data_IF_980158687181
#
_entry.id   IF_980158687181
#
_cell.length_a   1.000
_cell.length_b   1.000
_cell.length_c   1.000
_cell.angle_alpha   90.00
_cell.angle_beta   90.00
_cell.angle_gamma   90.00
#
_symmetry.space_group_name_H-M   'P 1'
#
loop_
_entity.id
_entity.type
_entity.pdbx_description
1 polymer ?
#
# COMPACT_ATOMS: atom_id res chain seq x y z
N UNK A 1 31.14 12.75 -6.47
CA UNK A 1 30.77 12.26 -5.21
C UNK A 1 31.91 10.60 -5.32
N UNK A 2 33.39 10.93 -5.56
CA UNK A 2 33.79 10.33 -6.19
C UNK A 2 34.44 9.22 -5.48
N UNK A 3 33.83 8.29 -4.04
CA UNK A 3 34.87 7.44 -3.42
C UNK A 3 33.30 6.85 -2.98
N UNK A 4 32.30 6.69 -3.41
CA UNK A 4 31.00 5.93 -2.88
C UNK A 4 30.96 4.56 -3.33
N UNK A 5 30.97 3.96 -2.52
CA UNK A 5 31.03 1.98 -2.85
C UNK A 5 29.94 1.43 -2.69
N UNK A 6 29.02 1.74 -1.96
CA UNK A 6 28.00 1.11 -1.31
C UNK A 6 26.93 2.31 -1.81
N UNK A 7 25.44 2.38 -1.98
CA UNK A 7 24.75 2.97 -2.42
C UNK A 7 23.23 2.01 -2.26
N UNK A 8 21.81 2.32 -1.16
CA UNK A 8 20.86 1.98 -1.25
C UNK A 8 20.09 3.49 -1.66
N UNK A 9 19.02 3.08 -2.53
CA UNK A 9 18.20 3.89 -3.23
C UNK A 9 16.68 3.69 -3.54
N UNK A 10 15.69 4.52 -2.85
CA UNK A 10 14.63 4.39 -3.11
C UNK A 10 13.74 5.52 -3.70
N UNK A 11 13.80 5.38 -4.85
CA UNK A 11 13.02 7.08 -5.58
C UNK A 11 11.64 6.92 -6.55
N UNK A 12 10.86 7.65 -6.71
CA UNK A 12 10.01 7.83 -7.20
C UNK A 12 10.33 9.03 -8.04
N UNK A 13 10.02 8.20 -9.62
CA UNK A 13 10.27 9.58 -10.75
C UNK A 13 8.88 9.41 -11.48
N UNK A 14 8.81 11.08 -11.52
CA UNK A 14 7.39 11.48 -12.15
C UNK A 14 7.63 11.98 -13.46
N UNK A 15 6.32 12.11 -14.34
CA UNK A 15 6.86 12.78 -15.75
C UNK A 15 7.74 12.89 -16.93
N UNK A 16 8.06 11.42 -16.88
CA UNK A 16 9.27 11.07 -18.08
C UNK A 16 8.37 10.48 -18.73
N UNK A 17 9.07 10.66 -19.89
CA UNK A 17 8.73 10.41 -21.46
C UNK A 17 9.29 9.05 -21.57
N UNK A 18 9.96 8.26 -21.00
CA UNK A 18 9.87 7.01 -20.88
C UNK A 18 10.13 6.05 -19.37
N UNK A 19 10.24 4.56 -19.26
CA UNK A 19 10.85 3.72 -18.00
C UNK A 19 11.89 4.08 -17.96
N UNK A 20 12.82 4.05 -16.63
CA UNK A 20 13.61 3.91 -16.31
C UNK A 20 14.45 2.20 -16.81
N UNK A 21 15.09 2.06 -17.60
CA UNK A 21 15.40 0.80 -17.48
C UNK A 21 16.83 0.59 -17.07
N UNK A 22 17.62 -1.13 -17.51
CA UNK A 22 18.98 -0.92 -17.49
C UNK A 22 19.65 -0.27 -18.14
N UNK A 23 19.58 0.35 -19.06
CA UNK A 23 20.51 0.93 -20.22
C UNK A 23 20.45 2.51 -19.98
N UNK A 24 19.29 3.24 -19.30
CA UNK A 24 18.89 4.27 -18.87
C UNK A 24 20.19 4.31 -17.68
N UNK A 25 19.47 3.48 -16.67
CA UNK A 25 20.60 3.31 -15.16
C UNK A 25 21.88 3.27 -15.44
N UNK A 26 22.50 2.53 -15.97
CA UNK A 26 23.61 1.91 -16.53
C UNK A 26 24.56 3.80 -16.93
N UNK A 27 23.92 4.09 -18.42
CA UNK A 27 24.60 5.13 -18.96
C UNK A 27 24.49 6.37 -18.42
N UNK A 28 23.41 6.65 -17.47
CA UNK A 28 23.49 8.53 -16.70
C UNK A 28 23.97 7.70 -15.07
N UNK A 29 23.95 7.17 -14.06
CA UNK A 29 23.79 7.06 -13.67
C UNK A 29 25.08 6.44 -12.67
N UNK A 30 25.12 5.15 -13.63
CA UNK A 30 26.60 4.01 -12.83
C UNK A 30 27.95 4.33 -13.21
N UNK A 31 27.60 4.52 -14.63
CA UNK A 31 28.81 5.24 -15.43
C UNK A 31 29.60 6.36 -14.72
N UNK A 32 29.01 7.24 -14.08
CA UNK A 32 29.48 8.40 -13.42
C UNK A 32 29.83 8.04 -11.69
N UNK A 33 29.77 6.80 -11.35
CA UNK A 33 30.05 6.37 -9.81
C UNK A 33 30.77 4.92 -10.15
N UNK A 34 32.04 4.99 -10.54
CA UNK A 34 33.23 4.19 -11.40
C UNK A 34 33.30 3.49 -9.74
N UNK A 35 33.13 3.43 -8.51
CA UNK A 35 33.72 3.25 -7.48
C UNK A 35 32.65 2.37 -6.35
N UNK A 36 31.43 2.66 -6.84
CA UNK A 36 30.25 1.94 -6.99
C UNK A 36 29.77 0.41 -7.24
N UNK A 37 30.37 -0.48 -6.11
CA UNK A 37 30.56 -1.73 -5.67
C UNK A 37 29.20 -2.43 -5.69
N UNK A 38 28.57 -2.13 -4.57
CA UNK A 38 27.34 -2.80 -3.96
C UNK A 38 26.40 -1.53 -4.18
N UNK A 39 25.18 -1.68 -5.30
CA UNK A 39 24.16 -1.02 -5.65
C UNK A 39 22.99 -1.48 -5.57
N UNK A 40 21.84 -0.99 -4.42
CA UNK A 40 20.78 -1.87 -4.11
C UNK A 40 20.01 -0.66 -4.34
N UNK A 41 18.49 -0.62 -5.01
CA UNK A 41 17.48 0.03 -5.46
C UNK A 41 16.00 -0.41 -5.49
N UNK A 42 15.01 0.64 -5.34
CA UNK A 42 13.65 0.42 -5.68
C UNK A 42 13.36 1.56 -6.52
N UNK A 43 12.95 1.55 -7.82
CA UNK A 43 13.22 2.67 -8.73
C UNK A 43 11.48 2.17 -9.04
N UNK A 44 10.73 3.58 -8.77
CA UNK A 44 9.01 3.95 -9.28
C UNK A 44 9.09 4.65 -10.30
N UNK A 45 8.54 4.85 -11.64
CA UNK A 45 8.57 5.29 -12.61
C UNK A 45 7.00 5.58 -13.14
N UNK A 46 6.96 7.18 -13.01
CA UNK A 46 5.60 6.93 -13.88
C UNK A 46 5.85 7.99 -15.15
N UNK A 47 5.27 7.42 -16.06
CA UNK A 47 5.04 8.12 -17.94
C UNK A 47 3.75 8.61 -17.82
N UNK A 48 4.22 9.95 -18.20
CA UNK A 48 3.33 11.04 -18.91
C UNK A 48 2.73 10.61 -20.21
N UNK A 49 1.85 9.51 -20.37
CA UNK A 49 1.56 8.94 -21.29
C UNK A 49 1.57 10.30 -23.39
N UNK A 50 2.70 9.80 -23.71
CA UNK A 50 2.98 10.80 -25.24
C UNK A 50 2.49 9.40 -26.27
N UNK A 51 1.58 9.45 -26.42
CA UNK A 51 1.42 8.38 -27.83
C UNK A 51 2.11 7.54 -28.21
N UNK A 52 2.85 6.79 -27.02
CA UNK A 52 3.51 5.97 -26.89
C UNK A 52 2.68 4.40 -27.89
N UNK A 53 3.69 4.33 -29.48
CA UNK A 53 3.36 2.91 -29.97
C UNK A 53 3.49 1.77 -28.91
N UNK A 54 4.63 2.15 -28.77
CA UNK A 54 4.79 0.38 -27.72
C UNK A 54 4.81 0.57 -26.63
N UNK A 55 4.44 -0.39 -25.45
CA UNK A 55 4.00 -1.00 -24.05
C UNK A 55 5.06 -2.16 -23.98
N UNK A 56 6.35 -1.90 -23.49
CA UNK A 56 7.71 -2.73 -23.31
C UNK A 56 6.54 -3.59 -21.52
N UNK A 57 6.85 -4.85 -21.94
CA UNK A 57 6.48 -5.83 -20.58
C UNK A 57 7.32 -5.71 -19.09
N UNK A 58 7.04 -5.71 -18.22
CA UNK A 58 7.76 -6.43 -17.20
C UNK A 58 9.35 -7.57 -17.53
N UNK A 59 9.04 -8.14 -18.67
CA UNK A 59 10.28 -8.71 -18.91
C UNK A 59 11.10 -8.26 -19.72
N UNK A 60 10.37 -7.58 -20.77
CA UNK A 60 11.48 -6.64 -21.66
C UNK A 60 12.12 -5.22 -20.91
N UNK A 61 11.21 -4.82 -20.00
CA UNK A 61 11.92 -3.96 -19.05
C UNK A 61 13.29 -4.78 -17.86
N UNK A 62 13.06 -5.81 -17.16
CA UNK A 62 14.43 -6.88 -16.49
C UNK A 62 14.80 -7.30 -17.09
N UNK A 63 14.90 -7.57 -18.58
CA UNK A 63 15.86 -8.40 -19.65
C UNK A 63 16.91 -7.18 -19.59
N UNK A 64 16.68 -5.74 -19.61
CA UNK A 64 17.63 -4.63 -19.72
C UNK A 64 18.75 -4.27 -18.64
N UNK A 65 17.92 -4.60 -17.56
CA UNK A 65 18.92 -5.09 -16.66
C UNK A 65 19.23 -6.48 -16.36
N UNK A 66 19.01 -7.60 -16.85
CA UNK A 66 20.00 -8.54 -16.56
C UNK A 66 21.46 -8.46 -18.07
N UNK A 67 20.89 -7.97 -18.71
CA UNK A 67 22.14 -7.54 -19.60
C UNK A 67 22.98 -6.81 -19.41
N UNK A 68 22.73 -5.86 -18.29
CA UNK A 68 24.18 -4.69 -17.85
C UNK A 68 24.57 -5.55 -15.93
N UNK A 69 24.29 -6.96 -15.97
CA UNK A 69 24.54 -7.95 -14.54
C UNK A 69 23.71 -7.46 -13.50
N UNK A 70 22.75 -6.42 -13.54
CA UNK A 70 21.90 -6.41 -12.56
C UNK A 70 20.23 -7.75 -11.85
N UNK A 71 20.45 -8.01 -10.94
CA UNK A 71 19.99 -9.19 -10.57
C UNK A 71 18.40 -8.43 -9.63
N UNK A 72 17.18 -8.14 -10.98
CA UNK A 72 15.84 -7.57 -10.25
C UNK A 72 14.89 -7.94 -10.76
N UNK A 73 13.72 -7.62 -9.99
CA UNK A 73 12.21 -8.05 -10.68
C UNK A 73 11.72 -6.83 -10.86
N UNK A 74 10.49 -7.04 -11.87
CA UNK A 74 9.79 -5.58 -11.79
C UNK A 74 8.87 -5.60 -12.28
N UNK A 75 7.63 -4.71 -11.93
CA UNK A 75 6.42 -4.62 -12.46
C UNK A 75 5.69 -3.48 -13.67
N UNK A 76 5.21 -3.46 -14.37
CA UNK A 76 4.02 -2.49 -15.48
C UNK A 76 2.99 -2.56 -14.87
N UNK A 77 2.36 -1.34 -14.72
CA UNK A 77 1.20 -0.93 -14.55
C UNK A 77 0.41 0.07 -15.73
N UNK A 78 0.00 -0.31 -16.43
CA UNK A 78 -0.61 0.14 -17.80
C UNK A 78 -2.31 0.81 -17.37
N UNK A 79 -2.04 1.96 -16.58
CA UNK A 79 -3.68 2.24 -16.71
C UNK A 79 -4.10 3.55 -17.80
N UNK A 80 -5.19 3.63 -17.63
CA UNK A 80 -6.05 4.16 -18.96
C UNK A 80 -6.09 6.05 -18.10
N UNK A 81 -5.74 6.16 -16.91
CA UNK A 81 -5.48 7.41 -16.36
C UNK A 81 -4.34 8.33 -17.09
N UNK A 82 -3.83 8.02 -18.36
CA UNK A 82 -2.99 8.64 -18.84
C UNK A 82 -1.51 9.19 -18.42
N UNK A 83 -1.53 7.34 -17.23
CA UNK A 83 0.09 7.35 -16.29
C UNK A 83 0.14 6.27 -16.39
N UNK A 84 1.35 5.76 -17.03
CA UNK A 84 1.79 4.27 -16.83
C UNK A 84 3.00 4.05 -16.01
N UNK A 85 2.99 2.89 -15.20
CA UNK A 85 4.04 3.02 -13.89
C UNK A 85 4.30 1.73 -14.21
N UNK A 86 5.74 1.96 -14.27
CA UNK A 86 6.61 0.76 -13.69
C UNK A 86 7.53 0.69 -12.29
N UNK A 87 7.58 -0.35 -11.68
CA UNK A 87 8.44 -0.54 -10.79
C UNK A 87 9.93 -1.60 -10.94
N UNK A 88 10.25 -1.38 -10.42
CA UNK A 88 11.83 -2.06 -10.47
C UNK A 88 12.43 -2.14 -9.27
N UNK A 89 12.88 -2.78 -8.74
CA UNK A 89 13.92 -3.43 -7.33
C UNK A 89 14.85 -4.38 -7.75
N UNK A 90 16.11 -3.95 -6.87
CA UNK A 90 16.94 -5.27 -6.54
C UNK A 90 16.44 -5.94 -6.08
N UNK A 91 16.98 -7.75 -6.32
CA UNK A 91 16.83 -9.02 -5.59
C UNK A 91 18.27 -9.06 -4.71
N UNK A 92 18.15 -10.09 -3.33
CA UNK A 92 16.58 -9.57 -2.62
C UNK A 92 16.34 -8.33 -2.40
N UNK A 93 15.57 -8.25 -2.03
CA UNK A 93 14.24 -6.92 -1.35
C UNK A 93 15.22 -6.78 0.16
N UNK A 94 15.92 -4.98 0.23
CA UNK A 94 16.33 -5.25 1.40
C UNK A 94 15.54 -4.05 2.43
N UNK A 95 14.81 -3.56 1.57
CA UNK A 95 14.80 -1.70 1.92
C UNK A 95 13.09 -2.28 3.17
N UNK A 96 12.63 -1.58 4.04
CA UNK A 96 11.83 -1.23 4.80
C UNK A 96 10.71 -0.96 4.42
N UNK A 97 10.55 -0.70 3.62
CA UNK A 97 9.19 0.80 2.89
C UNK A 97 9.36 0.54 1.37
N UNK A 98 8.19 0.19 0.75
CA UNK A 98 8.03 0.25 -0.38
C UNK A 98 6.21 1.46 -0.73
N UNK A 99 7.34 2.13 -1.59
CA UNK A 99 6.14 3.21 -2.36
C UNK A 99 5.40 3.00 -3.15
N UNK A 100 3.81 2.77 -3.23
CA UNK A 100 3.03 3.50 -3.75
C UNK A 100 2.65 2.24 -4.71
N UNK A 101 2.48 1.22 -4.62
CA UNK A 101 1.82 -0.03 -4.60
C UNK A 101 0.32 -0.41 -5.15
N UNK A 102 0.26 -0.60 -6.57
CA UNK A 102 -1.42 -0.19 -7.47
C UNK A 102 -1.98 -2.08 -7.52
N UNK A 103 -2.96 -1.29 -8.12
CA UNK A 103 -3.75 -3.10 -8.37
C UNK A 103 -2.98 -4.47 -8.81
N UNK A 104 -2.20 -3.68 -9.66
CA UNK A 104 -1.30 -4.33 -10.43
C UNK A 104 -0.29 -5.22 -9.84
N UNK A 105 -0.01 -4.73 -8.46
CA UNK A 105 1.13 -5.62 -7.84
C UNK A 105 1.05 -7.15 -8.07
N UNK A 106 1.99 -7.79 -8.62
CA UNK A 106 1.76 -9.26 -8.63
C UNK A 106 2.18 -10.13 -7.76
N UNK A 107 2.75 -9.66 -6.45
CA UNK A 107 2.97 -10.50 -5.04
C UNK A 107 4.79 -10.22 -4.88
N UNK A 108 5.08 -11.57 -4.32
CA UNK A 108 6.18 -11.97 -4.32
C UNK A 108 6.46 -11.83 -2.46
N UNK A 109 7.53 -12.12 -2.27
CA UNK A 109 7.95 -12.32 -0.97
C UNK A 109 8.82 -11.11 0.23
N UNK A 110 8.60 -10.24 0.96
CA UNK A 110 9.39 -8.90 1.17
C UNK A 110 9.55 -8.88 2.93
N UNK A 111 10.07 -9.89 3.37
CA UNK A 111 10.42 -10.15 4.71
C UNK A 111 11.27 -8.97 5.60
N UNK A 112 11.40 -7.80 5.08
CA UNK A 112 12.17 -6.65 5.37
C UNK A 112 11.16 -5.50 5.40
N UNK A 113 10.21 -5.44 4.72
CA UNK A 113 9.35 -4.09 4.54
C UNK A 113 8.41 -3.96 5.63
N UNK A 114 8.19 -2.61 6.43
CA UNK A 114 7.54 -2.72 7.66
C UNK A 114 6.53 -1.40 7.13
N UNK A 115 7.06 -0.80 6.45
CA UNK A 115 6.11 0.33 6.23
C UNK A 115 5.86 0.00 4.88
N UNK A 116 4.33 -0.14 4.20
CA UNK A 116 3.53 0.05 2.73
C UNK A 116 2.73 1.48 2.61
N UNK A 117 2.67 1.98 1.40
CA UNK A 117 1.74 2.98 0.71
C UNK A 117 1.02 2.47 -0.24
N UNK A 118 -0.14 2.26 -0.65
CA UNK A 118 -1.02 1.44 -1.87
C UNK A 118 -1.29 2.68 -2.04
N UNK A 119 -1.17 3.22 -3.73
CA UNK A 119 -2.00 4.48 -4.24
C UNK A 119 -2.44 3.84 -5.45
N UNK A 120 -3.59 3.60 -6.17
CA UNK A 120 -4.40 3.90 -7.06
C UNK A 120 -5.58 5.04 -7.92
N UNK A 121 -5.39 5.72 -8.91
CA UNK A 121 -6.38 6.59 -9.12
C UNK A 121 -7.66 6.17 -9.91
N UNK A 122 -7.59 4.79 -10.31
CA UNK A 122 -8.18 4.42 -11.67
C UNK A 122 -8.99 2.82 -11.14
N UNK A 123 -8.20 2.06 -10.77
CA UNK A 123 -8.47 0.57 -10.26
C UNK A 123 -8.81 0.51 -8.93
N UNK A 124 -10.05 -0.15 -8.71
CA UNK A 124 -10.22 -0.36 -7.33
C UNK A 124 -9.20 -1.48 -6.86
N UNK A 125 -8.56 -1.70 -5.28
CA UNK A 125 -8.58 -2.65 -4.72
C UNK A 125 -9.22 -3.61 -4.17
N UNK A 126 -9.47 -4.76 -4.92
CA UNK A 126 -10.27 -5.70 -4.59
C UNK A 126 -9.68 -6.76 -3.06
N UNK A 127 -10.64 -7.61 -2.73
CA UNK A 127 -10.21 -8.22 -1.65
C UNK A 127 -9.02 -9.51 -1.64
N UNK A 128 -8.82 -9.91 -2.73
CA UNK A 128 -7.43 -10.34 -3.72
C UNK A 128 -6.24 -9.82 -3.24
N UNK A 129 -6.46 -8.67 -3.70
CA UNK A 129 -4.91 -7.90 -3.61
C UNK A 129 -4.80 -7.76 -2.41
N UNK A 130 -5.56 -7.13 -1.00
CA UNK A 130 -5.20 -6.86 0.40
C UNK A 130 -4.82 -8.59 0.80
N UNK A 131 -5.37 -10.00 0.10
CA UNK A 131 -5.06 -10.82 0.64
C UNK A 131 -3.60 -11.15 0.00
N UNK A 132 -3.04 -11.29 -0.66
CA UNK A 132 -1.81 -11.01 -1.92
C UNK A 132 -1.23 -10.25 -1.14
N UNK A 133 -1.37 -8.87 -0.60
CA UNK A 133 -0.62 -7.63 0.33
C UNK A 133 -0.14 -8.45 1.71
N UNK A 134 -1.31 -9.15 2.23
CA UNK A 134 -1.17 -9.89 3.57
C UNK A 134 0.53 -11.26 3.36
N UNK A 135 0.18 -12.09 2.30
CA UNK A 135 1.37 -12.66 1.70
C UNK A 135 2.42 -12.37 1.82
N UNK A 136 2.73 -11.32 1.23
CA UNK A 136 3.76 -10.47 0.40
C UNK A 136 4.45 -10.04 1.20
N UNK A 137 3.79 -9.24 2.47
CA UNK A 137 4.52 -8.70 3.65
C UNK A 137 4.31 -8.87 5.15
N UNK A 138 4.53 -10.18 4.79
CA UNK A 138 4.22 -10.96 6.80
C UNK A 138 4.66 -9.88 7.95
N UNK A 139 5.31 -8.80 7.97
CA UNK A 139 5.99 -8.75 8.77
C UNK A 139 5.35 -7.24 8.69
N UNK A 140 4.82 -6.65 7.96
CA UNK A 140 4.01 -4.98 8.05
C UNK A 140 3.27 -4.40 9.24
N UNK A 141 3.90 -3.16 9.48
CA UNK A 141 3.48 -2.42 10.77
C UNK A 141 2.60 -1.59 10.18
N UNK A 142 2.71 -0.66 9.21
CA UNK A 142 2.12 0.17 8.96
C UNK A 142 1.72 0.25 7.27
N UNK A 143 0.70 0.34 7.23
CA UNK A 143 -0.14 0.16 5.91
C UNK A 143 -1.14 1.67 6.15
N UNK A 144 -0.60 2.41 4.69
CA UNK A 144 -1.39 3.10 4.05
C UNK A 144 -2.30 2.96 2.97
N UNK A 145 -3.61 3.33 2.54
CA UNK A 145 -4.12 3.10 1.66
C UNK A 145 -4.83 4.78 1.23
N UNK A 146 -5.19 4.69 -0.13
CA UNK A 146 -5.54 5.76 -1.17
C UNK A 146 -5.99 5.23 -2.48
N UNK A 147 -7.06 5.20 -2.69
CA UNK A 147 -7.68 4.97 -3.24
C UNK A 147 -9.11 5.20 -3.63
N UNK A 148 -9.58 6.07 -4.67
CA UNK A 148 -11.02 6.67 -4.05
C UNK A 148 -12.27 6.04 -5.33
N UNK A 149 -11.45 4.99 -5.62
CA UNK A 149 -12.32 3.81 -7.23
C UNK A 149 -13.13 3.55 -5.49
N UNK A 150 -14.59 2.86 -5.30
CA UNK A 150 -15.11 2.30 -5.00
C UNK A 150 -15.19 0.58 -5.56
N UNK A 151 -14.99 -0.57 -4.39
CA UNK A 151 -14.81 -1.88 -5.01
C UNK A 151 -15.88 -2.39 -5.98
N UNK A 152 -15.75 -3.22 -6.61
CA UNK A 152 -16.05 -3.70 -7.92
C UNK A 152 -17.45 -4.72 -7.02
N UNK A 153 -16.98 -5.30 -6.07
CA UNK A 153 -18.21 -6.47 -5.36
C UNK A 153 -19.38 -5.77 -4.64
N UNK A 154 -20.46 -5.79 -5.08
CA UNK A 154 -21.56 -5.08 -4.57
C UNK A 154 -21.37 -6.33 -3.27
N UNK A 155 -21.51 -6.28 -1.91
CA UNK A 155 -21.57 -6.80 -0.57
C UNK A 155 -22.91 -7.81 -0.14
N UNK A 156 -23.66 -6.84 -0.82
CA UNK A 156 -25.33 -7.20 -0.92
C UNK A 156 -25.23 -8.80 -1.22
N UNK A 157 -24.26 -9.17 -1.78
CA UNK A 157 -23.95 -10.81 -2.69
C UNK A 157 -23.26 -11.23 -1.81
N UNK A 158 -21.73 -10.64 -1.16
CA UNK A 158 -21.62 -11.60 -0.43
C UNK A 158 -21.93 -12.32 0.82
N UNK A 159 -23.17 -11.93 1.73
CA UNK A 159 -23.82 -12.46 2.91
C UNK A 159 -24.50 -13.66 2.16
N UNK A 160 -24.54 -13.85 0.80
CA UNK A 160 -25.99 -14.86 0.21
C UNK A 160 -25.21 -15.85 -0.39
N UNK A 161 -23.74 -15.91 -0.81
CA UNK A 161 -23.02 -16.74 -2.07
C UNK A 161 -21.77 -16.86 -1.28
N UNK A 162 -21.64 -18.28 -0.52
CA UNK A 162 -20.63 -19.46 -0.64
C UNK A 162 -19.98 -18.82 1.09
N UNK A 163 -20.40 -20.09 1.74
CA UNK A 163 -19.38 -20.87 3.01
C UNK A 163 -18.08 -21.29 2.30
N UNK A 164 -17.72 -21.05 0.99
CA UNK A 164 -16.65 -21.69 0.75
C UNK A 164 -16.19 -20.30 0.54
N UNK A 165 -14.85 -20.13 -0.09
CA UNK A 165 -13.90 -18.67 -0.71
C UNK A 165 -13.92 -17.50 -0.14
N UNK A 166 -13.95 -16.77 0.62
CA UNK A 166 -13.35 -15.52 1.20
C UNK A 166 -12.65 -15.73 2.09
N UNK A 167 -11.49 -16.11 2.22
CA UNK A 167 -10.57 -16.67 3.83
C UNK A 167 -10.27 -15.03 4.31
N UNK A 168 -11.09 -14.85 5.36
CA UNK A 168 -10.01 -13.81 6.17
C UNK A 168 -8.58 -13.47 6.50
N UNK A 169 -8.54 -12.49 5.88
CA UNK A 169 -7.23 -12.17 5.73
C UNK A 169 -6.79 -11.18 6.80
N UNK A 170 -5.36 -12.21 7.44
CA UNK A 170 -4.69 -11.66 8.64
C UNK A 170 -3.68 -10.84 8.37
N UNK A 171 -3.67 -9.70 8.79
CA UNK A 171 -2.43 -8.97 9.11
C UNK A 171 -1.85 -9.07 10.89
N UNK A 172 -1.12 -10.07 10.99
CA UNK A 172 -0.35 -10.27 12.28
C UNK A 172 0.29 -9.54 12.78
N UNK A 173 1.11 -8.22 12.25
CA UNK A 173 2.03 -7.39 12.98
C UNK A 173 1.35 -5.91 12.33
N UNK A 174 0.60 -5.72 12.18
CA UNK A 174 0.16 -4.24 11.29
C UNK A 174 -0.49 -3.71 12.81
N UNK A 175 0.13 -2.28 12.87
CA UNK A 175 0.22 -1.78 13.93
C UNK A 175 -0.87 -0.08 13.64
N UNK A 176 -0.56 0.18 12.69
CA UNK A 176 -0.92 1.26 11.82
C UNK A 176 -1.40 0.83 10.82
N UNK A 177 -2.74 1.48 10.92
CA UNK A 177 -3.68 1.72 9.21
C UNK A 177 -4.07 3.12 9.11
N UNK A 178 -3.51 4.01 8.18
CA UNK A 178 -3.82 4.69 7.23
C UNK A 178 -4.38 4.86 6.12
N UNK A 179 -5.76 5.68 6.16
CA UNK A 179 -7.00 5.82 5.18
C UNK A 179 -6.81 7.21 5.36
N UNK A 180 -6.06 8.01 3.64
CA UNK A 180 -5.41 8.86 3.18
C UNK A 180 -7.16 10.14 3.55
N UNK A 181 -6.78 10.87 4.10
CA UNK A 181 -7.66 12.14 3.61
C UNK A 181 -8.24 12.46 2.77
N UNK A 182 -9.33 12.38 2.35
CA UNK A 182 -10.44 12.70 0.98
C UNK A 182 -9.40 11.94 -0.43
N UNK A 183 -9.09 11.00 0.27
CA UNK A 183 -8.45 10.17 -0.77
C UNK A 183 -8.59 8.46 -0.74
N UNK A 184 -9.69 8.29 0.06
CA UNK A 184 -9.96 6.67 0.35
C UNK A 184 -11.47 6.50 0.25
N UNK A 185 -11.71 6.01 -0.36
CA UNK A 185 -13.30 4.97 -0.93
C UNK A 185 -13.59 4.38 0.68
N UNK A 186 -14.86 4.46 1.07
CA UNK A 186 -15.55 3.79 2.86
C UNK A 186 -15.48 2.36 2.60
N UNK A 187 -15.66 2.00 1.82
CA UNK A 187 -15.34 0.07 1.19
C UNK A 187 -14.38 -0.11 2.36
N UNK A 188 -12.54 0.13 2.04
CA UNK A 188 -11.52 0.31 2.16
C UNK A 188 -11.59 0.25 3.73
N UNK A 189 -12.50 0.74 4.06
CA UNK A 189 -12.51 1.42 5.55
C UNK A 189 -13.13 0.21 6.45
N UNK A 190 -13.95 -0.12 5.57
CA UNK A 190 -15.49 -1.47 6.07
C UNK A 190 -14.64 -3.00 5.67
N UNK A 191 -13.90 -2.47 4.58
CA UNK A 191 -12.72 -4.21 4.76
C UNK A 191 -11.82 -4.01 5.63
N UNK A 192 -11.25 -3.49 5.81
CA UNK A 192 -9.72 -3.56 7.36
C UNK A 192 -10.76 -3.55 8.56
N UNK A 193 -11.73 -2.73 8.83
CA UNK A 193 -12.33 -2.70 10.09
C UNK A 193 -13.17 -3.92 10.65
N UNK A 194 -13.96 -4.68 9.30
CA UNK A 194 -15.25 -5.51 9.23
C UNK A 194 -14.07 -6.89 9.89
N UNK A 195 -14.37 -7.35 10.90
CA UNK A 195 -13.56 -9.09 10.91
C UNK A 195 -13.91 -10.16 10.63
N UNK A 196 -15.05 -9.69 9.74
CA UNK A 196 -15.54 -10.74 9.20
C UNK A 196 -14.29 -11.28 7.39
N UNK A 197 -13.73 -9.50 7.26
CA UNK A 197 -12.96 -9.80 5.96
C UNK A 197 -11.65 -9.78 6.86
N UNK A 198 -11.43 -8.76 7.74
CA UNK A 198 -9.52 -8.81 7.89
C UNK A 198 -9.57 -9.12 9.42
N UNK A 199 -8.53 -9.65 9.91
CA UNK A 199 -8.27 -9.62 11.20
C UNK A 199 -7.08 -8.99 11.16
N UNK A 200 -7.04 -7.76 12.81
CA UNK A 200 -5.99 -6.87 12.48
C UNK A 200 -5.51 -7.40 13.99
N UNK A 201 -4.84 -8.06 14.76
CA UNK A 201 -4.78 -8.34 16.19
C UNK A 201 -3.96 -7.47 16.90
N UNK A 202 -2.77 -6.75 16.23
CA UNK A 202 -2.22 -5.74 16.63
C UNK A 202 -2.41 -4.43 16.05
N UNK A 203 -3.68 -4.20 15.77
CA UNK A 203 -4.39 -2.67 15.48
C UNK A 203 -3.97 -1.82 16.56
N UNK A 204 -3.56 -0.38 16.51
CA UNK A 204 -3.45 -0.09 17.90
C UNK A 204 -3.47 1.97 17.49
N UNK A 205 -3.14 2.03 16.17
CA UNK A 205 -3.01 3.38 15.88
C UNK A 205 -4.22 3.59 14.36
N UNK A 206 -5.29 4.36 14.27
CA UNK A 206 -5.99 4.67 13.18
C UNK A 206 -5.88 6.26 12.87
N UNK A 207 -5.44 6.10 11.25
CA UNK A 207 -5.80 7.36 10.72
C UNK A 207 -7.40 7.62 9.68
N UNK A 208 -8.19 7.89 9.92
CA UNK A 208 -9.56 7.25 9.20
C UNK A 208 -10.36 9.12 9.63
N UNK A 209 -11.46 9.18 8.32
CA UNK A 209 -12.40 9.86 8.00
C UNK A 209 -13.55 10.10 9.70
N UNK A 210 -14.03 10.77 10.23
CA UNK A 210 -14.77 10.44 10.88
C UNK A 210 -16.39 10.04 10.36
N UNK A 211 -16.85 10.44 9.39
CA UNK A 211 -17.74 9.80 8.61
C UNK A 211 -17.90 8.73 8.18
N UNK A 212 -16.70 8.33 7.94
CA UNK A 212 -16.54 7.00 7.40
C UNK A 212 -16.47 5.94 8.51
N UNK A 213 -15.89 6.42 9.91
CA UNK A 213 -15.66 5.57 11.05
C UNK A 213 -17.59 5.11 11.77
N UNK A 214 -18.25 6.37 11.47
CA UNK A 214 -19.98 6.19 11.88
C UNK A 214 -20.36 5.46 11.34
N UNK A 215 -19.94 5.38 9.56
CA UNK A 215 -20.67 4.81 8.95
C UNK A 215 -20.29 3.17 8.95
N UNK A 216 -19.61 3.06 9.31
CA UNK A 216 -19.07 1.35 9.23
C UNK A 216 -18.82 0.89 10.25
N UNK A 217 -19.21 1.79 11.62
CA UNK A 217 -19.48 0.99 12.87
C UNK A 217 -20.89 1.13 13.43
N UNK A 218 -21.80 1.70 12.33
CA UNK A 218 -23.35 1.68 12.61
C UNK A 218 -23.25 2.76 14.16
N UNK A 219 -23.25 3.72 13.79
CA UNK A 219 -22.82 4.98 14.95
C UNK A 219 -22.04 4.21 16.28
N UNK A 220 -21.12 3.31 15.87
CA UNK A 220 -20.39 2.70 17.02
C UNK A 220 -21.29 1.82 17.98
N UNK A 221 -22.32 0.58 17.01
CA UNK A 221 -22.68 0.10 17.65
C UNK A 221 -22.52 -1.67 16.81
N UNK A 222 -21.94 -1.99 15.30
CA UNK A 222 -21.70 -2.56 15.15
C UNK A 222 -20.37 -3.56 15.70
N UNK A 223 -21.01 -5.12 16.18
CA UNK A 223 -20.06 -5.83 16.62
C UNK A 223 -18.68 -6.04 15.99
N UNK A 224 -19.18 -6.76 14.65
CA UNK A 224 -18.19 -7.29 13.73
C UNK A 224 -16.90 -5.97 13.57
N UNK A 225 -17.35 -5.05 13.71
CA UNK A 225 -15.95 -3.96 13.43
C UNK A 225 -15.32 -3.87 14.94
N UNK A 226 -15.91 -4.00 16.19
CA UNK A 226 -15.69 -3.51 17.47
C UNK A 226 -14.34 -4.68 17.39
N UNK A 227 -14.23 -5.52 16.91
CA UNK A 227 -13.37 -6.51 17.38
C UNK A 227 -12.23 -5.98 16.99
N UNK A 228 -11.92 -5.47 15.99
CA UNK A 228 -10.81 -5.43 15.46
C UNK A 228 -10.61 -3.43 16.28
N UNK A 229 -11.66 -2.78 16.34
CA UNK A 229 -11.44 -1.24 16.60
C UNK A 229 -10.92 -1.19 18.47
N UNK A 230 -11.25 -2.19 19.00
CA UNK A 230 -11.19 -2.59 20.43
C UNK A 230 -10.12 -2.25 21.16
N UNK A 231 -9.16 -2.69 20.34
CA UNK A 231 -7.72 -2.55 20.64
C UNK A 231 -7.08 -1.26 20.52
N UNK A 232 -7.55 0.22 19.59
CA UNK A 232 -7.16 1.23 19.27
C UNK A 232 -6.82 1.90 20.51
N UNK A 233 -5.53 2.77 20.86
CA UNK A 233 -4.94 3.24 21.56
C UNK A 233 -4.93 5.26 20.66
N UNK A 234 -4.95 4.99 19.88
CA UNK A 234 -5.04 6.21 18.67
C UNK A 234 -5.90 6.46 17.69
N UNK A 235 -6.50 7.35 17.49
CA UNK A 235 -7.52 7.36 16.55
C UNK A 235 -7.27 8.77 15.94
N UNK A 236 -6.94 9.25 14.63
CA UNK A 236 -6.64 10.78 14.07
C UNK A 236 -7.86 10.82 13.40
N UNK A 237 -8.18 11.80 13.42
CA UNK A 237 -9.42 12.83 12.79
C UNK A 237 -9.12 13.30 11.85
N UNK A 238 -9.18 13.32 10.54
CA UNK A 238 -8.88 14.33 9.38
C UNK A 238 -9.65 15.10 9.43
N UNK A 239 -9.32 16.72 9.40
CA UNK A 239 -9.87 17.82 8.84
C UNK A 239 -11.17 17.98 10.06
N UNK A 240 -11.21 17.18 10.86
CA UNK A 240 -12.15 17.78 12.16
C UNK A 240 -11.83 18.21 13.48
N UNK A 241 -11.93 19.46 13.69
CA UNK A 241 -11.70 20.60 15.25
C UNK A 241 -13.12 20.21 15.77
N UNK A 242 -13.24 19.83 17.01
CA UNK A 242 -14.11 19.97 17.89
C UNK A 242 -14.69 18.41 17.75
N UNK A 243 -14.84 17.55 16.94
CA UNK A 243 -15.46 16.25 17.65
C UNK A 243 -15.89 15.98 18.75
N UNK A 244 -16.91 15.66 19.19
CA UNK A 244 -17.45 15.85 20.62
C UNK A 244 -17.94 14.62 20.37
N UNK A 245 -17.18 13.08 20.74
CA UNK A 245 -17.57 11.73 21.02
C UNK A 245 -18.95 11.42 21.61
N UNK A 246 -19.26 10.92 21.35
CA UNK A 246 -20.75 9.99 21.89
C UNK A 246 -20.41 9.22 23.08
N UNK A 247 -21.42 8.83 24.12
CA UNK A 247 -21.04 7.71 24.69
C UNK A 247 -20.66 6.57 24.57
N UNK A 248 -21.20 6.18 23.29
CA UNK A 248 -20.94 4.90 22.73
C UNK A 248 -20.02 4.94 21.84
N UNK A 249 -18.87 6.17 21.02
CA UNK A 249 -17.72 5.80 21.01
C UNK A 249 -16.87 5.41 21.63
N UNK A 250 -16.66 6.11 23.21
CA UNK A 250 -16.09 5.87 24.47
C UNK A 250 -16.08 4.18 24.69
N UNK A 251 -17.54 3.88 24.95
CA UNK A 251 -17.42 2.07 25.01
C UNK A 251 -17.38 1.22 23.62
N UNK A 252 -17.03 1.81 22.61
CA UNK A 252 -16.56 1.15 21.52
C UNK A 252 -15.16 1.09 21.19
N UNK A 253 -14.00 2.31 21.72
CA UNK A 253 -12.78 2.69 22.13
C UNK A 253 -12.23 2.62 23.16
N UNK A 254 -12.44 1.38 24.15
CA UNK A 254 -12.30 1.62 25.74
C UNK A 254 -10.51 2.10 25.92
N UNK A 255 -9.63 1.99 25.28
CA UNK A 255 -8.11 1.87 25.81
C UNK A 255 -7.95 3.50 25.33
N UNK A 256 -8.55 4.70 24.25
CA UNK A 256 -8.56 5.96 24.03
C UNK A 256 -8.07 6.97 25.24
N UNK A 257 -8.58 6.39 26.91
CA UNK A 257 -9.12 7.18 27.63
C UNK A 257 -7.23 7.20 28.72
N UNK A 258 -6.68 6.26 28.24
CA UNK A 258 -5.49 5.90 29.05
C UNK A 258 -4.00 7.12 28.87
N UNK A 259 -4.04 8.00 27.32
CA UNK A 259 -3.30 8.37 27.11
C UNK A 259 -3.22 10.08 27.66
N UNK A 260 -4.57 10.61 28.00
CA UNK A 260 -5.18 12.00 28.69
C UNK A 260 -4.34 12.47 30.10
N UNK A 261 -4.38 11.77 30.42
CA UNK A 261 -3.76 11.68 31.68
C UNK A 261 -2.28 11.84 32.45
N UNK A 262 -1.36 12.39 31.75
CA UNK A 262 -0.08 12.75 31.77
C UNK A 262 0.47 14.07 31.60
#
# INVERSE_FOLDING_TARGET
MSNLEKLTLSIRVGERNSFIDGTYLHNYVLSQMPHLHTFTFDIVTDIVRNNQQFKPSSDDIQRTFIEKDYHVDCYVDYDDSNTDRCHVYSLPFNMKHIHDITHSFPGGMFMNVRVLHMFDHSHPFEHDLFARISCSFPLLRNLAVNNLTPQNENRSQQLVKSEETSSIIEYLHLVELNFSCGGTHIDYVEEFLCNLNTRLPCLSKLHVEYEHLVTVTENFTRNTTRMNCAKLKHIDFYHKRGIVPSKNFYLYFPLLYHDNCK
#
